data_IF_656541576863
#
_entry.id   IF_656541576863
#
_cell.length_a   1.000
_cell.length_b   1.000
_cell.length_c   1.000
_cell.angle_alpha   90.00
_cell.angle_beta   90.00
_cell.angle_gamma   90.00
#
_symmetry.space_group_name_H-M   'P 1'
#
loop_
_entity.id
_entity.type
_entity.pdbx_description
1 polymer ?
#
# COMPACT_ATOMS: atom_id res chain seq x y z
N UNK A 1 -4.95 18.18 -35.88
CA UNK A 1 -5.09 16.76 -36.01
C UNK A 1 -5.16 16.01 -34.94
N UNK A 2 -6.24 15.68 -34.48
CA UNK A 2 -6.32 15.31 -32.81
C UNK A 2 -6.50 13.52 -32.85
N UNK A 3 -5.30 13.15 -32.48
CA UNK A 3 -5.21 11.52 -32.45
C UNK A 3 -6.02 11.21 -31.30
N UNK A 4 -6.65 10.14 -31.48
CA UNK A 4 -7.45 9.86 -30.18
C UNK A 4 -6.54 9.09 -29.57
N UNK A 5 -6.36 10.14 -28.47
CA UNK A 5 -5.89 9.33 -27.01
C UNK A 5 -6.54 8.26 -26.63
N UNK A 6 -5.49 6.63 -27.40
CA UNK A 6 -6.31 5.48 -27.64
C UNK A 6 -6.60 5.07 -26.52
N UNK A 7 -7.81 4.09 -26.81
CA UNK A 7 -8.55 3.76 -25.48
C UNK A 7 -7.35 2.56 -24.60
N UNK A 8 -6.16 2.24 -25.18
CA UNK A 8 -5.41 1.70 -24.59
C UNK A 8 -4.87 2.73 -23.48
N UNK A 9 -4.33 3.90 -23.79
CA UNK A 9 -3.68 5.01 -22.62
C UNK A 9 -4.64 4.69 -21.46
N UNK A 10 -6.24 4.95 -21.63
CA UNK A 10 -7.13 5.13 -20.57
C UNK A 10 -6.96 3.48 -19.80
N UNK A 11 -6.87 2.43 -20.66
CA UNK A 11 -6.52 0.98 -20.03
C UNK A 11 -5.09 1.22 -19.21
N UNK A 12 -4.38 1.59 -19.83
CA UNK A 12 -3.02 1.78 -18.77
C UNK A 12 -3.41 2.19 -17.38
N UNK A 13 -4.08 3.27 -17.89
CA UNK A 13 -4.53 4.54 -16.45
C UNK A 13 -5.33 3.71 -15.39
N UNK A 14 -6.10 2.91 -15.81
CA UNK A 14 -7.15 1.98 -15.27
C UNK A 14 -6.54 1.30 -14.30
N UNK A 15 -5.38 0.19 -15.10
CA UNK A 15 -5.09 -0.84 -14.05
C UNK A 15 -4.33 -0.55 -13.22
N UNK A 16 -2.94 1.01 -13.31
CA UNK A 16 -2.28 1.35 -12.85
C UNK A 16 -3.13 2.08 -11.31
N UNK A 17 -3.92 2.77 -11.72
CA UNK A 17 -5.00 2.74 -10.15
C UNK A 17 -5.73 1.76 -9.58
N UNK A 18 -5.83 0.48 -10.30
CA UNK A 18 -6.40 -0.77 -9.45
C UNK A 18 -5.05 -1.54 -8.69
N UNK A 19 -3.97 -1.82 -9.34
CA UNK A 19 -3.20 -2.07 -8.78
C UNK A 19 -2.37 -0.72 -7.45
N UNK A 20 -2.16 -0.02 -7.32
CA UNK A 20 -1.78 1.49 -6.48
C UNK A 20 -3.43 1.07 -5.44
N UNK A 21 -4.59 1.51 -5.90
CA UNK A 21 -5.44 0.96 -5.01
C UNK A 21 -5.83 -0.59 -4.29
N UNK A 22 -5.34 -1.64 -4.58
CA UNK A 22 -4.83 -3.26 -4.27
C UNK A 22 -4.03 -3.20 -3.17
N UNK A 23 -2.74 -2.48 -3.48
CA UNK A 23 -1.52 -2.14 -2.66
C UNK A 23 -1.41 -1.30 -1.76
N UNK A 24 -2.45 -0.23 -1.86
CA UNK A 24 -2.97 0.38 -0.23
C UNK A 24 -3.95 -0.66 0.48
N UNK A 25 -4.73 -0.89 -0.10
CA UNK A 25 -5.81 -2.16 0.73
C UNK A 25 -4.80 -3.08 1.71
N UNK A 26 -4.03 -3.94 0.54
CA UNK A 26 -2.97 -4.78 1.36
C UNK A 26 -2.19 -4.57 2.38
N UNK A 27 -1.44 -3.08 2.33
CA UNK A 27 -0.71 -2.78 3.12
C UNK A 27 -1.35 -2.39 4.54
N UNK A 28 -2.82 -1.60 4.80
CA UNK A 28 -3.58 -1.26 5.70
C UNK A 28 -3.89 -2.55 5.93
N UNK A 29 -4.72 -3.51 5.18
CA UNK A 29 -4.95 -4.80 5.85
C UNK A 29 -4.31 -5.46 6.99
N UNK A 30 -2.84 -5.68 5.73
CA UNK A 30 -1.53 -6.06 6.88
C UNK A 30 -1.09 -5.37 8.37
N UNK A 31 -1.46 -4.01 8.10
CA UNK A 31 -1.20 -3.12 9.64
C UNK A 31 -2.41 -3.55 10.28
N UNK A 32 -4.03 -3.55 9.81
CA UNK A 32 -4.70 -3.76 10.40
C UNK A 32 -4.83 -5.35 11.16
N UNK A 33 -4.07 -6.05 10.57
CA UNK A 33 -4.21 -7.46 11.40
C UNK A 33 -3.04 -7.98 12.04
N UNK A 34 -1.96 -6.92 11.57
CA UNK A 34 -0.81 -7.05 13.00
C UNK A 34 -1.48 -6.46 14.12
N UNK A 35 -2.15 -5.30 14.13
CA UNK A 35 -2.75 -5.04 15.44
C UNK A 35 -3.56 -5.69 16.00
N UNK A 36 -4.31 -6.80 15.10
CA UNK A 36 -5.43 -7.39 15.83
C UNK A 36 -4.38 -8.63 16.47
N UNK A 37 -3.29 -9.21 16.07
CA UNK A 37 -2.61 -10.12 16.74
C UNK A 37 -1.47 -9.42 17.98
N UNK A 38 -1.47 -8.27 17.73
CA UNK A 38 -0.90 -7.53 18.78
C UNK A 38 -2.29 -7.23 19.86
N UNK A 39 -3.27 -7.63 19.76
CA UNK A 39 -4.44 -7.17 20.82
C UNK A 39 -4.34 -8.14 21.27
N UNK A 40 -4.72 -9.33 20.27
CA UNK A 40 -4.80 -10.94 20.92
C UNK A 40 -3.90 -11.50 21.59
N UNK A 41 -2.50 -11.33 21.61
CA UNK A 41 -0.98 -10.93 22.23
C UNK A 41 -1.48 -10.63 23.96
N UNK A 42 -1.86 -9.56 23.78
CA UNK A 42 -1.74 -9.08 25.17
C UNK A 42 -2.66 -9.20 26.01
N UNK A 43 -3.86 -9.58 25.05
CA UNK A 43 -5.26 -10.13 26.06
C UNK A 43 -5.08 -11.98 27.01
N UNK A 44 -3.94 -12.66 26.30
CA UNK A 44 -3.59 -13.78 26.37
C UNK A 44 -2.40 -13.50 27.58
N UNK A 45 -2.00 -12.83 27.74
CA UNK A 45 -1.32 -12.15 29.10
C UNK A 45 0.51 -12.28 28.80
N UNK A 46 0.78 -12.47 26.96
CA UNK A 46 1.82 -12.57 26.60
C UNK A 46 2.89 -11.28 26.71
N UNK A 47 3.63 -11.54 27.76
CA UNK A 47 4.72 -10.06 28.11
C UNK A 47 5.57 -10.19 26.68
N UNK A 48 6.22 -8.91 26.71
CA UNK A 48 6.82 -8.45 25.61
C UNK A 48 7.79 -9.35 24.54
N UNK A 49 6.88 -9.86 24.13
CA UNK A 49 7.17 -11.25 23.20
C UNK A 49 7.81 -11.26 21.62
N UNK A 50 9.13 -11.37 21.48
CA UNK A 50 9.89 -11.40 20.41
C UNK A 50 8.86 -10.89 18.81
N UNK A 51 7.51 -11.88 19.26
CA UNK A 51 6.33 -11.22 18.02
C UNK A 51 5.65 -10.32 17.97
N UNK A 52 5.53 -9.30 19.51
CA UNK A 52 5.32 -8.40 19.77
C UNK A 52 6.05 -7.12 19.05
N UNK A 53 7.22 -7.15 19.29
CA UNK A 53 8.62 -6.62 18.95
C UNK A 53 8.59 -6.91 17.62
N UNK A 54 8.59 -7.61 16.82
CA UNK A 54 8.73 -7.69 15.67
C UNK A 54 7.38 -7.12 14.59
N UNK A 55 6.38 -7.32 15.18
CA UNK A 55 4.98 -6.54 14.77
C UNK A 55 5.35 -5.04 15.08
N UNK A 56 5.93 -4.53 16.02
CA UNK A 56 6.53 -3.32 16.05
C UNK A 56 7.13 -2.37 15.09
N UNK A 57 7.82 -2.98 14.57
CA UNK A 57 8.98 -2.92 13.86
C UNK A 57 8.74 -2.59 12.34
N UNK A 58 7.49 -4.14 11.96
CA UNK A 58 6.74 -4.81 10.85
C UNK A 58 5.48 -3.34 10.22
N UNK A 59 5.04 -2.64 11.34
CA UNK A 59 4.15 -1.51 11.14
C UNK A 59 4.57 -0.23 9.95
N UNK A 60 6.05 0.16 10.36
CA UNK A 60 6.56 1.53 10.15
C UNK A 60 7.06 0.50 8.69
N UNK A 61 7.42 -0.15 8.60
CA UNK A 61 8.00 -0.52 7.01
C UNK A 61 7.04 -0.73 6.24
N UNK A 62 6.04 -1.50 6.68
CA UNK A 62 4.89 -1.68 5.40
C UNK A 62 4.24 -0.52 5.63
N UNK A 63 4.00 0.64 6.25
CA UNK A 63 3.71 2.32 5.68
C UNK A 63 4.42 2.65 5.21
N UNK A 64 5.91 2.59 5.28
CA UNK A 64 6.40 2.87 4.23
C UNK A 64 6.39 2.83 2.95
N UNK A 65 6.89 1.44 2.89
CA UNK A 65 6.31 0.22 1.28
C UNK A 65 5.53 0.93 0.52
N UNK A 66 3.92 1.00 1.15
CA UNK A 66 2.58 1.76 1.21
C UNK A 66 3.18 3.11 0.20
N UNK A 67 3.65 4.01 1.21
CA UNK A 67 3.49 5.16 0.97
C UNK A 67 4.84 5.21 -0.59
N UNK A 68 5.80 4.96 -0.78
CA UNK A 68 6.83 4.79 -1.44
C UNK A 68 5.83 4.14 -2.62
N UNK A 69 5.03 2.69 -3.21
CA UNK A 69 3.79 2.49 -3.99
C UNK A 69 3.23 3.68 -4.40
N UNK A 70 2.62 4.39 -3.39
CA UNK A 70 1.64 5.38 -3.93
C UNK A 70 2.16 6.61 -4.06
N UNK A 71 3.58 6.86 -3.93
CA UNK A 71 4.40 7.84 -4.21
C UNK A 71 4.82 7.35 -5.79
N UNK A 72 5.72 6.68 -5.92
CA UNK A 72 5.68 6.05 -7.67
C UNK A 72 4.96 6.48 -8.28
N UNK A 73 3.48 5.63 -7.87
CA UNK A 73 2.23 5.07 -9.35
C UNK A 73 1.74 6.78 -9.16
N UNK A 74 1.81 7.81 -8.27
CA UNK A 74 0.92 9.15 -8.44
C UNK A 74 2.19 9.66 -9.22
N UNK A 75 3.60 9.55 -8.89
CA UNK A 75 4.67 10.27 -9.69
C UNK A 75 4.60 9.56 -10.98
N UNK A 76 4.12 8.19 -11.91
CA UNK A 76 4.11 8.05 -13.03
C UNK A 76 2.81 8.56 -13.24
N UNK A 77 1.86 8.92 -12.56
CA UNK A 77 0.67 9.49 -13.77
C UNK A 77 0.24 11.23 -13.61
N UNK A 78 1.32 11.49 -12.63
CA UNK A 78 1.17 13.22 -13.42
C UNK A 78 2.56 13.16 -14.32
N UNK A 79 3.65 12.48 -14.42
CA UNK A 79 4.61 12.80 -15.12
C UNK A 79 3.94 12.32 -16.69
N UNK A 80 3.16 11.32 -16.66
CA UNK A 80 2.56 11.26 -18.17
C UNK A 80 1.39 12.28 -18.47
N UNK A 81 0.49 12.61 -17.56
CA UNK A 81 -0.30 14.02 -18.14
C UNK A 81 0.11 15.51 -18.27
N UNK A 82 1.77 15.47 -17.99
CA UNK A 82 2.49 16.72 -18.67
C UNK A 82 3.48 16.63 -20.39
N UNK A 83 3.32 15.52 -20.05
CA UNK A 83 3.89 14.96 -21.81
C UNK A 83 2.31 15.19 -22.74
#
# INVERSE_FOLDING_TARGET
MNEPESAFDRSVRRTQWVLAGLAVLFVTGIVTWIAHLIRTAWRLGDVLSASIGISLVAIPVFLTLGGVIVYVFVGLLTDRSAR
#
